data_IF_855059936717
#
_entry.id   IF_855059936717
#
_cell.length_a   1.000
_cell.length_b   1.000
_cell.length_c   1.000
_cell.angle_alpha   90.00
_cell.angle_beta   90.00
_cell.angle_gamma   90.00
#
_symmetry.space_group_name_H-M   'P 1'
#
loop_
_entity.id
_entity.type
_entity.pdbx_description
1 polymer ?
#
# COMPACT_ATOMS: atom_id res chain seq x y z
N UNK A 1 7.27 38.06 -55.69
CA UNK A 1 8.52 37.64 -54.49
C UNK A 1 7.78 36.89 -53.49
N UNK A 2 8.24 35.40 -53.44
CA UNK A 2 7.77 34.84 -51.99
C UNK A 2 7.58 34.82 -50.43
N UNK A 3 6.66 34.88 -50.20
CA UNK A 3 6.34 35.16 -48.52
C UNK A 3 6.98 33.68 -48.07
N UNK A 4 8.07 33.85 -47.47
CA UNK A 4 8.56 32.60 -46.92
C UNK A 4 8.03 32.33 -45.16
N UNK A 5 6.63 31.13 -45.15
CA UNK A 5 6.17 30.93 -44.41
C UNK A 5 6.98 29.35 -43.92
N UNK A 6 8.25 29.17 -42.91
CA UNK A 6 8.13 28.03 -42.16
C UNK A 6 10.02 27.86 -41.85
N UNK A 7 9.88 28.09 -40.27
CA UNK A 7 10.69 27.68 -39.58
C UNK A 7 10.03 28.19 -37.74
N UNK A 8 9.50 27.85 -37.57
CA UNK A 8 9.27 27.55 -35.78
C UNK A 8 9.28 26.18 -35.74
N UNK A 9 10.37 25.33 -35.31
CA UNK A 9 10.19 24.15 -35.18
C UNK A 9 11.56 23.84 -33.88
N UNK A 10 11.20 23.65 -32.92
CA UNK A 10 11.48 22.64 -31.39
C UNK A 10 12.92 23.74 -31.45
N UNK A 11 13.15 24.21 -30.24
CA UNK A 11 14.35 24.19 -29.53
C UNK A 11 14.78 22.74 -28.52
N UNK A 12 15.68 22.67 -28.69
CA UNK A 12 15.72 21.16 -27.72
C UNK A 12 15.23 21.55 -26.43
N UNK A 13 15.43 22.77 -25.85
CA UNK A 13 14.77 22.81 -24.64
C UNK A 13 13.67 22.64 -24.46
N UNK A 14 12.71 22.45 -25.14
CA UNK A 14 11.25 22.16 -24.98
C UNK A 14 10.81 20.55 -25.06
N UNK A 15 11.78 19.37 -25.13
CA UNK A 15 12.08 18.30 -24.80
C UNK A 15 12.02 17.63 -23.38
N UNK A 16 13.49 19.28 -23.15
CA UNK A 16 13.98 18.75 -22.14
C UNK A 16 12.91 19.08 -20.43
N UNK A 17 12.23 19.53 -21.03
CA UNK A 17 11.35 20.28 -19.58
C UNK A 17 10.27 18.95 -19.51
N UNK A 18 9.76 18.62 -20.62
CA UNK A 18 8.87 18.08 -20.61
C UNK A 18 9.08 16.69 -20.11
N UNK A 19 10.10 16.01 -20.32
CA UNK A 19 11.05 14.78 -19.63
C UNK A 19 11.29 15.02 -17.92
N UNK A 20 11.66 16.15 -17.57
CA UNK A 20 12.10 16.98 -16.35
C UNK A 20 10.64 16.37 -15.53
N UNK A 21 9.48 16.57 -15.93
CA UNK A 21 8.29 17.36 -14.91
C UNK A 21 7.95 15.63 -15.37
N UNK A 22 7.87 15.12 -16.55
CA UNK A 22 7.67 13.31 -17.34
C UNK A 22 7.71 12.11 -16.31
N UNK A 23 9.18 12.27 -16.57
CA UNK A 23 9.59 11.16 -15.99
C UNK A 23 9.38 10.82 -14.51
N UNK A 24 9.66 11.94 -13.56
CA UNK A 24 9.44 11.67 -12.07
C UNK A 24 7.43 11.35 -11.76
N UNK A 25 6.60 11.68 -12.87
CA UNK A 25 5.55 11.74 -12.48
C UNK A 25 4.97 10.33 -13.40
N UNK A 26 5.89 9.72 -14.16
CA UNK A 26 5.52 8.10 -14.34
C UNK A 26 6.13 7.11 -13.48
N UNK A 27 7.67 7.63 -13.40
CA UNK A 27 7.71 7.08 -11.72
C UNK A 27 7.15 6.78 -10.50
N UNK A 28 6.59 7.88 -10.51
CA UNK A 28 5.45 8.33 -8.96
C UNK A 28 4.53 7.44 -9.46
N UNK A 29 3.65 6.93 -10.81
CA UNK A 29 2.81 6.05 -10.97
C UNK A 29 3.38 4.74 -10.85
N UNK A 30 4.17 4.24 -11.48
CA UNK A 30 4.63 3.02 -11.42
C UNK A 30 5.33 2.50 -9.89
N UNK A 31 5.65 3.01 -9.44
CA UNK A 31 6.00 3.02 -7.78
C UNK A 31 4.60 3.13 -7.05
N UNK A 32 3.53 3.86 -7.48
CA UNK A 32 2.09 3.70 -6.71
C UNK A 32 1.56 2.48 -6.68
N UNK A 33 1.67 2.34 -8.18
CA UNK A 33 1.07 0.72 -8.91
C UNK A 33 1.35 -0.41 -7.96
N UNK A 34 2.96 -0.45 -8.36
CA UNK A 34 4.05 -1.25 -7.69
C UNK A 34 3.80 -1.86 -6.06
N UNK A 35 3.73 -0.98 -5.53
CA UNK A 35 3.50 -1.06 -4.04
C UNK A 35 2.19 -1.03 -3.51
N UNK A 36 1.09 -1.27 -4.49
CA UNK A 36 0.00 -1.08 -4.49
C UNK A 36 -0.42 -3.08 -4.73
N UNK A 37 0.24 -3.40 -5.84
CA UNK A 37 0.12 -4.26 -6.83
C UNK A 37 0.55 -5.49 -5.49
N UNK A 38 2.14 -5.45 -5.03
CA UNK A 38 2.55 -5.90 -4.02
C UNK A 38 2.82 -5.69 -2.36
N UNK A 39 1.19 -5.17 -2.36
CA UNK A 39 0.93 -4.63 -0.92
C UNK A 39 0.34 -5.87 -0.53
N UNK A 40 -0.89 -6.37 -1.72
CA UNK A 40 -2.18 -7.07 -1.71
C UNK A 40 -1.58 -8.68 -0.96
N UNK A 41 0.12 -9.22 -1.94
CA UNK A 41 0.31 -10.44 -1.36
C UNK A 41 1.05 -10.46 -0.42
N UNK A 42 1.78 -9.28 -0.08
CA UNK A 42 2.47 -9.01 1.17
C UNK A 42 1.58 -9.36 2.15
N UNK A 43 0.32 -8.15 2.45
CA UNK A 43 -0.48 -8.59 3.08
C UNK A 43 -1.07 -9.78 3.69
N UNK A 44 -1.66 -10.41 2.63
CA UNK A 44 -2.03 -12.03 2.67
C UNK A 44 -1.83 -12.77 3.35
N UNK A 45 -0.02 -12.86 3.02
CA UNK A 45 1.07 -13.54 3.79
C UNK A 45 1.23 -13.25 5.23
N UNK A 46 0.95 -11.83 5.68
CA UNK A 46 1.12 -11.59 6.62
C UNK A 46 -0.12 -11.94 7.68
N UNK A 47 -1.18 -12.09 7.12
CA UNK A 47 -2.69 -12.16 7.83
C UNK A 47 -2.01 -14.03 7.62
N UNK A 48 -1.75 -14.50 6.79
CA UNK A 48 -1.67 -16.10 6.93
C UNK A 48 -0.69 -16.49 8.30
N UNK A 49 -0.05 -15.06 8.55
CA UNK A 49 1.27 -15.76 9.53
C UNK A 49 0.20 -15.58 11.69
N UNK A 50 -0.93 -14.85 11.29
CA UNK A 50 -1.87 -14.56 11.94
C UNK A 50 -2.70 -15.62 12.14
N UNK A 51 -2.12 -16.51 13.56
CA UNK A 51 -3.12 -17.58 13.66
C UNK A 51 -4.01 -17.82 14.61
N UNK A 52 -4.76 -18.68 14.43
CA UNK A 52 -5.96 -18.74 15.37
C UNK A 52 -5.51 -19.18 16.87
N UNK A 53 -5.81 -18.85 17.79
CA UNK A 53 -5.08 -19.11 19.30
C UNK A 53 -4.00 -17.85 19.46
N UNK A 54 -3.49 -17.05 18.76
CA UNK A 54 -2.55 -16.31 19.39
C UNK A 54 -3.12 -15.58 20.06
N UNK A 55 -2.18 -15.18 21.57
CA UNK A 55 -2.30 -14.31 22.79
C UNK A 55 -2.59 -12.58 21.91
N UNK A 56 -3.36 -12.24 22.98
CA UNK A 56 -2.96 -10.24 22.57
C UNK A 56 -1.97 -9.92 22.71
N UNK A 57 -0.81 -10.22 23.28
CA UNK A 57 0.60 -10.02 23.58
C UNK A 57 1.03 -10.05 22.46
N UNK A 58 0.66 -11.92 21.80
CA UNK A 58 1.94 -12.34 20.93
C UNK A 58 1.26 -11.51 19.28
N UNK A 59 0.10 -10.88 19.20
CA UNK A 59 -0.27 -10.47 18.34
C UNK A 59 -0.16 -9.08 18.44
N UNK A 60 -0.24 -8.26 19.52
CA UNK A 60 0.64 -6.78 19.06
C UNK A 60 2.01 -7.06 19.25
N UNK A 61 2.76 -7.78 19.95
CA UNK A 61 4.19 -8.09 18.77
C UNK A 61 4.33 -8.28 17.54
N UNK A 62 3.36 -9.05 17.08
CA UNK A 62 3.65 -9.33 15.36
C UNK A 62 3.14 -8.07 14.96
N UNK A 63 2.47 -7.27 15.15
CA UNK A 63 1.80 -6.07 14.91
C UNK A 63 3.16 -4.73 14.87
N UNK A 64 3.64 -4.92 15.95
CA UNK A 64 5.21 -4.03 16.24
C UNK A 64 5.82 -4.67 15.26
N UNK A 65 6.37 -5.42 15.10
CA UNK A 65 6.88 -6.18 13.91
C UNK A 65 7.21 -5.88 12.89
N UNK A 66 5.58 -6.33 12.07
CA UNK A 66 5.50 -6.30 10.87
C UNK A 66 4.87 -4.53 10.40
N UNK A 67 4.86 -3.77 11.37
CA UNK A 67 4.75 -1.83 11.09
C UNK A 67 3.16 -2.37 10.76
N UNK A 68 2.46 -2.49 11.69
CA UNK A 68 1.14 -2.76 10.84
C UNK A 68 -0.07 -1.23 11.59
N UNK A 69 -0.74 -0.80 11.25
CA UNK A 69 -1.47 0.30 11.72
C UNK A 69 -2.59 -0.58 11.90
N UNK A 70 -2.83 -0.29 13.59
CA UNK A 70 -4.47 -0.86 13.71
C UNK A 70 -4.62 -0.86 15.50
N UNK A 71 -5.53 -1.48 15.97
CA UNK A 71 -6.32 -1.17 17.42
C UNK A 71 -6.56 -2.80 17.75
N UNK A 72 -5.76 -3.12 18.55
CA UNK A 72 -6.01 -4.62 19.25
C UNK A 72 -7.05 -4.49 20.36
N UNK A 73 -8.57 -5.04 19.95
CA UNK A 73 -9.32 -5.09 20.90
C UNK A 73 -9.26 -6.49 22.16
N UNK A 74 -9.24 -6.72 22.79
CA UNK A 74 -9.45 -7.79 23.78
C UNK A 74 -10.72 -8.26 23.76
N UNK A 75 -11.77 -7.61 23.11
CA UNK A 75 -12.68 -9.04 22.62
C UNK A 75 -13.19 -7.86 21.23
N UNK A 76 -14.01 -9.08 20.28
CA UNK A 76 -14.87 -8.40 19.20
C UNK A 76 -13.53 -8.22 18.17
N UNK A 77 -13.74 -7.46 17.57
CA UNK A 77 -12.47 -7.67 15.84
C UNK A 77 -12.17 -6.33 15.85
N UNK A 78 -10.74 -6.78 15.45
CA UNK A 78 -9.44 -5.75 15.04
C UNK A 78 -9.58 -5.88 13.87
N UNK A 79 -9.27 -3.98 13.11
CA UNK A 79 -8.80 -4.08 11.79
C UNK A 79 -7.42 -3.78 12.22
N UNK A 80 -6.43 -4.57 11.25
CA UNK A 80 -4.90 -3.97 11.14
C UNK A 80 -4.38 -4.34 10.02
N UNK A 81 -4.47 -2.92 9.25
CA UNK A 81 -4.18 -2.42 8.12
C UNK A 81 -2.46 -2.29 7.91
N UNK A 82 -2.00 -2.18 6.98
CA UNK A 82 -0.35 -2.03 6.15
C UNK A 82 -0.39 -0.71 6.17
N UNK A 83 0.30 -0.14 6.84
CA UNK A 83 0.87 1.15 7.04
C UNK A 83 1.68 1.57 5.57
N UNK A 84 2.24 0.73 4.81
CA UNK A 84 2.58 1.28 3.61
C UNK A 84 1.59 0.82 2.34
N UNK A 85 0.39 0.29 2.38
CA UNK A 85 -0.79 0.50 1.70
C UNK A 85 -1.36 1.35 1.84
N UNK A 86 -1.44 1.99 2.71
CA UNK A 86 -2.35 3.82 3.02
C UNK A 86 -3.89 2.76 3.68
N UNK A 87 -3.99 1.97 4.54
CA UNK A 87 -4.83 1.42 4.48
C UNK A 87 -5.67 0.54 3.59
N UNK A 88 -5.45 0.45 2.23
CA UNK A 88 -5.81 -0.46 1.24
C UNK A 88 -5.84 -1.90 2.17
N UNK A 89 -4.63 -2.71 2.26
CA UNK A 89 -4.84 -3.81 2.67
C UNK A 89 -4.97 -4.38 3.75
N UNK A 90 -5.90 -4.99 4.20
CA UNK A 90 -6.06 -4.98 5.63
C UNK A 90 -6.63 -7.02 6.10
N UNK A 91 -5.97 -6.65 7.60
CA UNK A 91 -6.64 -7.89 7.97
C UNK A 91 -7.11 -7.54 8.83
N UNK A 92 -8.73 -8.64 9.14
CA UNK A 92 -9.77 -8.29 10.01
C UNK A 92 -9.29 -9.78 10.88
N UNK A 93 -8.76 -9.41 12.28
CA UNK A 93 -8.54 -10.35 13.11
C UNK A 93 -9.97 -10.29 14.22
N UNK A 94 -10.61 -11.55 14.39
CA UNK A 94 -11.51 -11.74 15.68
C UNK A 94 -11.01 -12.33 17.02
N UNK A 95 -11.06 -11.47 17.80
CA UNK A 95 -10.59 -11.65 19.37
C UNK A 95 -11.97 -12.33 20.38
N UNK A 96 -11.65 -13.10 20.90
CA UNK A 96 -12.42 -13.77 21.65
C UNK A 96 -11.56 -14.20 23.21
N UNK A 97 -11.64 -13.63 24.60
CA UNK A 97 -11.27 -13.78 25.86
C UNK A 97 -9.50 -13.73 25.55
N UNK A 98 -9.19 -12.51 24.96
CA UNK A 98 -7.50 -12.31 24.90
C UNK A 98 -6.87 -13.06 23.32
N UNK A 99 -7.88 -13.69 23.05
CA UNK A 99 -7.14 -14.52 22.00
C UNK A 99 -7.73 -14.35 20.48
N UNK A 100 -6.72 -14.77 19.55
CA UNK A 100 -7.62 -15.05 18.33
C UNK A 100 -8.46 -15.83 18.18
N UNK A 101 -9.70 -15.96 17.47
CA UNK A 101 -10.43 -16.96 17.30
C UNK A 101 -10.48 -17.13 15.44
N UNK A 102 -10.63 -15.96 14.75
CA UNK A 102 -10.72 -16.11 13.26
C UNK A 102 -9.61 -14.82 12.80
N UNK A 103 -9.09 -15.23 11.69
CA UNK A 103 -8.12 -13.73 10.64
C UNK A 103 -9.10 -13.79 9.38
N UNK A 104 -9.12 -12.93 8.75
CA UNK A 104 -10.05 -12.78 7.35
C UNK A 104 -9.04 -11.09 6.86
N UNK A 105 -8.73 -11.46 5.51
CA UNK A 105 -8.12 -10.54 4.86
C UNK A 105 -9.19 -9.73 4.59
N UNK A 106 -8.84 -8.28 4.49
CA UNK A 106 -9.88 -7.88 3.51
C UNK A 106 -8.99 -6.46 2.46
N UNK A 107 -9.94 -6.26 2.03
CA UNK A 107 -9.19 -5.32 0.47
C UNK A 107 -10.30 -4.29 0.97
N UNK A 108 -9.97 -2.77 1.43
CA UNK A 108 -10.54 -1.74 1.19
C UNK A 108 -10.50 -1.17 -0.33
N UNK A 109 -11.68 -1.38 -0.93
CA UNK A 109 -11.99 -1.22 -2.85
C UNK A 109 -12.38 0.45 -2.33
#
# INVERSE_FOLDING_TARGET
MTFSLRQAGQSPLTKGIGVLFGLPAILAVVFFTYFNATGADRMKAVCSLVSAGMTRAQLHTFVTEKRLDGVIADNGVSILGDAKSYGRHSCKVTMAGGTVTAVEYLLAD
#
